data_IF_035389731825
#
_entry.id   IF_035389731825
#
_cell.length_a   1.000
_cell.length_b   1.000
_cell.length_c   1.000
_cell.angle_alpha   90.00
_cell.angle_beta   90.00
_cell.angle_gamma   90.00
#
_symmetry.space_group_name_H-M   'P 1'
#
loop_
_entity.id
_entity.type
_entity.pdbx_description
1 polymer ?
#
# COMPACT_ATOMS: atom_id res chain seq x y z
N UNK A 1 36.02 -11.10 38.54
CA UNK A 1 36.74 -9.53 38.10
C UNK A 1 36.67 -9.37 36.88
N UNK A 2 36.24 -7.85 36.33
CA UNK A 2 35.96 -7.51 35.15
C UNK A 2 36.99 -7.77 33.96
N UNK A 3 36.94 -7.94 33.10
CA UNK A 3 36.82 -7.84 31.27
C UNK A 3 36.17 -6.77 31.15
N UNK A 4 36.68 -5.34 30.92
CA UNK A 4 36.20 -4.70 29.96
C UNK A 4 36.31 -4.48 28.65
N UNK A 5 35.55 -5.35 27.97
CA UNK A 5 35.47 -5.10 26.67
C UNK A 5 35.19 -4.06 25.85
N UNK A 6 35.51 -2.83 25.92
CA UNK A 6 34.88 -1.55 24.91
C UNK A 6 34.47 -2.13 23.92
N UNK A 7 33.36 -2.27 23.40
CA UNK A 7 33.13 -2.37 22.13
C UNK A 7 33.18 -1.23 21.64
N UNK A 8 33.90 -0.66 20.69
CA UNK A 8 33.82 0.29 19.51
C UNK A 8 32.73 0.71 18.88
N UNK A 9 32.05 0.87 19.93
CA UNK A 9 30.70 1.78 18.70
C UNK A 9 31.30 2.26 16.98
N UNK A 10 30.99 1.47 16.31
CA UNK A 10 31.49 1.97 14.42
C UNK A 10 29.74 2.54 14.58
N UNK A 11 29.44 3.60 15.71
CA UNK A 11 28.41 5.19 15.12
C UNK A 11 28.92 4.98 13.42
N UNK A 12 28.71 4.48 12.62
CA UNK A 12 28.86 4.84 11.07
C UNK A 12 27.52 6.03 11.06
N UNK A 13 28.45 7.18 11.36
CA UNK A 13 27.44 8.50 11.04
C UNK A 13 27.37 8.54 9.25
N UNK A 14 26.49 7.39 8.82
CA UNK A 14 26.17 8.48 7.80
C UNK A 14 24.89 9.19 8.00
N UNK A 15 25.40 9.83 8.26
CA UNK A 15 24.90 11.33 7.91
C UNK A 15 23.82 11.08 6.58
N UNK A 16 22.34 10.73 6.66
CA UNK A 16 21.81 10.20 5.91
C UNK A 16 21.51 11.90 5.49
N UNK A 17 22.03 12.48 4.69
CA UNK A 17 21.24 13.68 3.69
C UNK A 17 20.56 13.10 2.72
N UNK A 18 19.59 13.08 3.21
CA UNK A 18 18.50 13.14 2.20
C UNK A 18 18.59 14.20 1.37
N UNK A 19 19.45 13.87 0.33
CA UNK A 19 20.00 15.55 -0.67
C UNK A 19 18.37 15.86 -1.31
N UNK A 20 17.92 16.93 -0.46
CA UNK A 20 17.01 17.81 -0.66
C UNK A 20 17.45 18.40 -2.35
N UNK A 21 16.87 17.23 -3.54
CA UNK A 21 16.46 18.02 -4.59
C UNK A 21 16.11 19.25 -4.73
N UNK A 22 16.87 20.19 -5.29
CA UNK A 22 16.65 21.26 -5.87
C UNK A 22 15.43 21.34 -6.57
N UNK A 23 14.46 22.15 -6.56
CA UNK A 23 13.23 22.38 -6.97
C UNK A 23 13.08 22.57 -8.58
N UNK A 24 12.44 21.46 -9.41
CA UNK A 24 12.46 22.39 -10.70
C UNK A 24 12.09 23.45 -11.40
N UNK A 25 12.55 24.44 -12.47
CA UNK A 25 12.19 25.67 -12.94
C UNK A 25 12.48 25.17 -14.26
N UNK A 26 12.96 24.77 -15.05
CA UNK A 26 12.88 24.62 -16.38
C UNK A 26 13.17 22.76 -16.54
N UNK A 27 13.17 22.46 -17.85
CA UNK A 27 13.80 21.13 -18.19
C UNK A 27 14.81 20.61 -17.89
N UNK A 28 15.77 21.50 -18.28
CA UNK A 28 17.23 21.62 -17.93
C UNK A 28 17.62 20.73 -16.55
N UNK A 29 16.77 21.66 -15.66
CA UNK A 29 16.94 20.38 -14.23
C UNK A 29 15.98 19.66 -14.48
N UNK A 30 15.18 19.27 -14.90
CA UNK A 30 14.39 17.75 -15.10
C UNK A 30 15.34 16.78 -15.83
N UNK A 31 16.41 17.30 -16.44
CA UNK A 31 17.50 16.61 -17.19
C UNK A 31 18.30 16.33 -16.38
N UNK A 32 19.11 17.38 -15.36
CA UNK A 32 20.35 17.24 -14.11
C UNK A 32 19.78 16.53 -13.42
N UNK A 33 18.14 16.35 -12.73
CA UNK A 33 18.00 16.17 -11.51
C UNK A 33 17.24 17.33 -10.64
N UNK A 34 16.09 17.04 -10.52
CA UNK A 34 15.35 18.12 -9.49
C UNK A 34 14.14 17.17 -9.04
N UNK A 35 13.52 18.07 -8.22
CA UNK A 35 11.75 17.76 -7.69
C UNK A 35 11.00 18.75 -8.16
N UNK A 36 9.81 18.44 -9.11
CA UNK A 36 8.77 19.36 -8.89
C UNK A 36 7.74 19.29 -7.77
N UNK A 37 7.78 20.05 -7.20
CA UNK A 37 6.41 20.54 -6.29
C UNK A 37 5.52 21.13 -6.63
N UNK A 38 4.12 20.11 -6.43
CA UNK A 38 3.00 20.69 -6.45
C UNK A 38 2.09 21.07 -4.65
N UNK A 39 1.52 22.28 -5.16
CA UNK A 39 0.70 23.26 -3.81
C UNK A 39 -0.81 23.09 -4.23
N UNK A 40 -1.36 23.19 -2.44
CA UNK A 40 -2.33 23.34 -2.98
C UNK A 40 -2.58 25.02 -3.31
N UNK A 41 -4.03 25.48 -3.65
CA UNK A 41 -4.08 26.86 -3.49
C UNK A 41 -3.90 27.65 -2.28
N UNK A 42 -3.97 27.00 -0.88
CA UNK A 42 -3.40 27.42 0.25
C UNK A 42 -1.81 27.34 0.59
N UNK A 43 -1.73 27.35 -0.47
CA UNK A 43 0.11 27.05 -0.35
C UNK A 43 0.51 25.32 0.25
N UNK A 44 -0.21 25.32 0.83
CA UNK A 44 0.59 23.26 1.77
C UNK A 44 0.91 22.60 0.79
N UNK A 45 1.84 21.85 0.69
CA UNK A 45 2.86 21.12 -0.01
C UNK A 45 1.31 19.51 -0.68
N UNK A 46 1.54 19.50 -1.82
CA UNK A 46 0.69 18.51 -2.24
C UNK A 46 0.86 17.35 -2.57
N UNK A 47 2.16 16.98 -3.33
CA UNK A 47 3.13 16.40 -4.19
C UNK A 47 4.70 16.82 -4.61
N UNK A 48 5.23 15.29 -4.33
CA UNK A 48 6.66 16.01 -4.84
C UNK A 48 7.14 14.37 -5.78
N UNK A 49 7.67 15.39 -6.96
CA UNK A 49 7.91 14.36 -8.47
C UNK A 49 8.97 14.73 -8.89
N UNK A 50 9.84 13.32 -8.59
CA UNK A 50 11.56 13.39 -8.68
C UNK A 50 11.37 13.08 -10.19
N UNK A 51 12.50 14.16 -10.88
CA UNK A 51 13.04 13.94 -12.06
C UNK A 51 14.47 13.36 -12.21
N UNK A 52 15.16 12.74 -12.83
CA UNK A 52 16.64 12.85 -13.51
C UNK A 52 16.44 11.95 -14.76
N UNK A 53 17.15 12.82 -16.04
CA UNK A 53 17.52 12.66 -16.95
C UNK A 53 16.27 13.11 -18.08
N UNK A 54 15.56 13.80 -17.46
CA UNK A 54 14.27 14.09 -17.76
C UNK A 54 13.22 13.10 -18.10
N UNK A 55 13.14 12.22 -17.03
CA UNK A 55 11.96 11.41 -16.94
C UNK A 55 11.72 11.28 -14.92
N UNK A 56 10.39 10.57 -14.78
CA UNK A 56 10.32 10.47 -13.22
C UNK A 56 11.39 9.57 -12.78
N UNK A 57 11.85 9.54 -11.63
CA UNK A 57 12.84 8.38 -11.00
C UNK A 57 12.98 9.06 -9.42
N UNK A 58 12.62 8.08 -9.06
CA UNK A 58 12.93 8.12 -7.48
C UNK A 58 11.40 8.20 -6.53
N UNK A 59 10.79 8.35 -5.74
CA UNK A 59 10.20 8.54 -4.92
C UNK A 59 9.39 9.67 -5.06
N UNK A 60 8.29 9.30 -5.71
CA UNK A 60 7.00 9.82 -5.93
C UNK A 60 6.32 10.23 -4.68
N UNK A 61 6.21 11.37 -4.09
CA UNK A 61 5.25 11.16 -2.33
C UNK A 61 4.32 12.58 -3.08
N UNK A 62 2.86 11.95 -2.20
CA UNK A 62 1.49 12.92 -1.72
C UNK A 62 1.46 13.22 -0.40
N UNK A 63 0.61 13.75 -0.27
CA UNK A 63 0.79 14.50 1.17
C UNK A 63 -0.61 14.80 2.00
N UNK A 64 -0.75 14.25 2.70
CA UNK A 64 -2.22 14.28 3.16
C UNK A 64 -2.00 16.26 3.84
N UNK A 65 -3.47 16.81 4.66
CA UNK A 65 -3.75 18.04 4.64
C UNK A 65 -2.45 18.49 5.86
N UNK A 66 -2.18 18.15 6.77
CA UNK A 66 -1.46 18.05 7.54
C UNK A 66 -0.02 17.90 7.59
N UNK A 67 0.75 17.59 6.26
CA UNK A 67 1.69 17.13 5.58
C UNK A 67 2.56 15.92 6.08
N UNK A 68 1.69 14.79 6.88
CA UNK A 68 2.30 13.65 6.50
C UNK A 68 1.76 12.95 5.56
N UNK A 69 2.85 11.99 5.35
CA UNK A 69 3.06 11.25 4.00
C UNK A 69 1.85 10.87 3.62
N UNK A 70 0.93 10.96 2.35
CA UNK A 70 -0.33 9.95 2.04
C UNK A 70 0.30 8.70 1.23
N UNK A 71 0.96 8.84 0.33
CA UNK A 71 1.47 7.83 -0.79
C UNK A 71 3.14 8.20 -0.85
N UNK A 72 3.95 6.88 -1.28
CA UNK A 72 4.82 6.70 -1.66
C UNK A 72 4.74 6.04 -2.92
N UNK A 73 5.23 6.52 -4.21
CA UNK A 73 5.31 5.68 -5.40
C UNK A 73 6.73 5.95 -5.95
N UNK A 74 7.52 4.74 -5.88
CA UNK A 74 8.50 4.53 -6.26
C UNK A 74 8.42 4.44 -8.32
N UNK A 75 9.02 5.17 -8.74
CA UNK A 75 9.65 5.41 -10.05
C UNK A 75 10.86 4.93 -11.08
N UNK A 76 10.80 4.38 -11.71
CA UNK A 76 12.16 4.55 -13.02
C UNK A 76 12.09 4.51 -14.21
N UNK A 77 12.28 5.58 -14.52
CA UNK A 77 12.04 5.83 -16.47
C UNK A 77 10.60 6.49 -16.41
N UNK A 78 9.64 6.95 -15.79
CA UNK A 78 8.63 7.29 -15.76
C UNK A 78 7.40 6.31 -15.79
N UNK A 79 7.74 5.30 -15.27
CA UNK A 79 7.01 4.10 -14.72
C UNK A 79 7.34 3.73 -13.18
N UNK A 80 6.35 3.69 -12.80
CA UNK A 80 6.05 2.87 -11.29
C UNK A 80 6.88 1.55 -11.17
N UNK A 81 7.75 1.38 -10.57
CA UNK A 81 8.57 -0.05 -10.47
C UNK A 81 9.18 0.19 -8.92
N UNK A 82 8.45 -0.88 -8.16
CA UNK A 82 8.69 -0.83 -6.53
C UNK A 82 7.42 -1.25 -5.62
N UNK A 83 7.64 -1.10 -4.13
CA UNK A 83 6.31 -0.80 -3.83
C UNK A 83 5.90 0.62 -3.31
N UNK A 84 4.51 0.63 -4.05
CA UNK A 84 4.11 1.56 -3.78
C UNK A 84 3.37 1.46 -2.60
N UNK A 85 2.98 2.57 -1.39
CA UNK A 85 3.00 2.44 -0.04
C UNK A 85 1.58 3.80 -0.19
N UNK A 86 0.82 3.91 0.62
CA UNK A 86 -0.57 4.51 1.34
C UNK A 86 -0.58 4.57 2.47
N UNK A 87 -0.88 5.24 2.90
CA UNK A 87 -0.66 5.57 4.22
C UNK A 87 -2.03 6.60 5.59
N UNK A 88 -2.09 6.00 6.43
CA UNK A 88 -3.07 7.12 7.02
C UNK A 88 -2.75 7.85 7.45
N UNK A 89 -3.69 8.85 8.03
CA UNK A 89 -3.53 10.40 8.61
C UNK A 89 -2.34 10.33 10.14
N UNK A 90 -2.46 9.07 10.71
CA UNK A 90 -2.35 9.10 11.87
C UNK A 90 -0.28 8.22 11.38
N UNK A 91 0.03 8.14 10.02
CA UNK A 91 1.16 8.02 9.85
C UNK A 91 1.24 6.11 9.69
N UNK A 92 0.49 5.17 10.31
CA UNK A 92 0.64 4.05 9.67
C UNK A 92 0.40 3.28 8.51
N UNK A 93 0.87 2.28 8.09
CA UNK A 93 0.82 1.90 6.67
C UNK A 93 -0.63 1.67 6.45
N UNK A 94 -1.81 1.75 5.37
CA UNK A 94 -2.94 1.54 5.24
C UNK A 94 -2.81 0.61 3.94
N UNK A 95 -1.61 0.59 3.44
CA UNK A 95 -1.61 -0.70 1.91
C UNK A 95 -0.36 -0.55 1.33
N UNK A 96 0.22 -1.84 0.34
CA UNK A 96 1.15 -1.63 0.09
C UNK A 96 0.95 -2.61 -1.62
N UNK A 97 1.33 -2.18 -2.42
CA UNK A 97 1.57 -2.87 -3.90
C UNK A 97 2.21 -2.40 -4.61
N UNK A 98 2.48 -3.75 -4.97
CA UNK A 98 3.62 -4.44 -6.31
C UNK A 98 3.67 -3.38 -7.43
N UNK A 99 4.36 -3.21 -8.13
CA UNK A 99 4.45 -2.37 -9.03
C UNK A 99 5.64 -3.12 -9.98
N UNK A 100 5.57 -3.13 -11.66
CA UNK A 100 6.49 -3.70 -11.99
C UNK A 100 6.37 -3.33 -13.56
N UNK A 101 7.41 -2.74 -14.16
CA UNK A 101 7.35 -2.05 -15.66
C UNK A 101 6.11 -1.36 -15.85
N UNK A 102 5.31 -0.15 -14.59
CA UNK A 102 4.73 0.10 -14.84
C UNK A 102 2.80 -0.45 -14.67
N UNK A 103 3.50 -1.99 -14.32
CA UNK A 103 2.00 -2.28 -14.18
C UNK A 103 1.71 -2.66 -12.42
N UNK A 104 0.91 -2.73 -11.87
CA UNK A 104 0.41 -3.51 -10.62
C UNK A 104 0.51 -5.26 -10.70
N UNK A 105 1.76 -5.55 -10.26
CA UNK A 105 1.22 -7.56 -10.45
C UNK A 105 1.90 -7.64 -8.91
N UNK A 106 1.10 -8.47 -8.70
CA UNK A 106 1.23 -9.40 -7.13
C UNK A 106 0.14 -9.02 -6.49
N UNK A 107 1.05 -9.23 -4.96
CA UNK A 107 -0.31 -9.25 -3.90
C UNK A 107 -0.34 -7.80 -2.98
N UNK A 108 -1.40 -7.36 -3.22
CA UNK A 108 -2.16 -6.32 -2.19
C UNK A 108 -2.33 -6.28 -1.61
N UNK A 109 -1.06 -5.41 -0.21
CA UNK A 109 -1.88 -5.78 1.21
C UNK A 109 -2.74 -4.66 1.45
N UNK A 110 -3.22 -4.66 2.54
CA UNK A 110 -4.63 -3.71 3.19
C UNK A 110 -4.33 -4.14 4.90
N UNK A 111 -4.35 -2.88 5.43
CA UNK A 111 -4.08 -3.01 6.89
C UNK A 111 -5.51 -1.88 7.74
N UNK A 112 -5.30 -2.41 8.62
CA UNK A 112 -6.44 -0.91 9.33
C UNK A 112 -5.47 0.14 9.96
N UNK A 113 -6.29 0.84 10.24
CA UNK A 113 -5.29 2.43 11.32
C UNK A 113 -4.79 1.45 12.55
N UNK A 114 -5.24 0.60 12.88
CA UNK A 114 -3.76 0.08 13.89
C UNK A 114 -2.93 -0.37 13.40
N UNK A 115 -3.01 -0.79 12.07
CA UNK A 115 -1.81 -1.60 11.41
C UNK A 115 -1.54 -2.88 11.31
N UNK A 116 -2.88 -3.66 11.68
CA UNK A 116 -3.33 -5.55 11.63
C UNK A 116 -4.05 -5.73 9.96
N UNK A 117 -2.70 -6.55 9.83
CA UNK A 117 -3.45 -6.97 8.16
C UNK A 117 -4.50 -7.05 7.98
N UNK A 118 -5.53 -6.99 7.83
CA UNK A 118 -7.21 -7.33 6.76
C UNK A 118 -7.07 -8.02 5.42
N UNK A 119 -6.48 -7.53 4.84
CA UNK A 119 -6.57 -8.59 3.19
C UNK A 119 -4.63 -8.38 2.77
N UNK A 120 -4.97 -9.66 1.72
CA UNK A 120 -4.28 -9.89 1.00
C UNK A 120 -4.98 -9.91 -0.50
N UNK A 121 -4.50 -9.40 -1.60
CA UNK A 121 -5.45 -9.19 -2.72
C UNK A 121 -4.77 -9.76 -4.06
N UNK A 122 -4.77 -10.74 -4.68
CA UNK A 122 -3.96 -11.24 -5.49
C UNK A 122 -4.18 -10.40 -6.78
N UNK A 123 -3.28 -9.77 -7.55
CA UNK A 123 -3.70 -9.19 -9.19
C UNK A 123 -2.44 -9.13 -9.51
N UNK A 124 -2.76 -9.39 -10.87
CA UNK A 124 -2.35 -9.43 -12.30
C UNK A 124 -2.92 -8.55 -13.46
N UNK A 125 -1.53 -7.47 -13.54
CA UNK A 125 -1.80 -6.36 -14.81
C UNK A 125 -2.80 -5.14 -14.01
N UNK A 126 -3.06 -5.19 -13.01
CA UNK A 126 -3.79 -4.35 -12.37
C UNK A 126 -5.55 -4.74 -12.17
N UNK A 127 -5.83 -6.19 -12.62
CA UNK A 127 -6.99 -6.77 -12.55
C UNK A 127 -7.06 -8.04 -11.48
N UNK A 128 -7.41 -8.19 -11.06
CA UNK A 128 -8.21 -9.31 -9.56
C UNK A 128 -7.97 -10.28 -10.33
N UNK A 129 -6.81 -11.32 -10.15
CA UNK A 129 -6.34 -12.52 -10.69
C UNK A 129 -5.60 -13.21 -9.33
N UNK A 130 -6.00 -14.48 -8.83
CA UNK A 130 -5.79 -14.90 -7.99
C UNK A 130 -6.94 -15.02 -6.55
N UNK A 131 -6.12 -15.26 -5.22
CA UNK A 131 -6.45 -15.01 -3.95
C UNK A 131 -6.74 -13.77 -3.52
N UNK A 132 -7.97 -13.94 -3.14
CA UNK A 132 -8.24 -12.88 -2.27
C UNK A 132 -8.86 -13.43 -0.68
N UNK A 133 -7.76 -12.78 0.54
CA UNK A 133 -7.59 -13.45 1.50
C UNK A 133 -7.65 -12.69 2.70
N UNK A 134 -8.82 -12.72 3.54
CA UNK A 134 -9.57 -11.90 4.54
C UNK A 134 -9.02 -12.29 6.01
N UNK A 135 -8.35 -11.49 6.62
CA UNK A 135 -8.32 -12.05 7.89
C UNK A 135 -8.99 -11.14 9.37
N UNK A 136 -8.86 -11.96 10.61
CA UNK A 136 -9.50 -11.48 11.41
C UNK A 136 -8.38 -10.48 12.33
N UNK A 137 -8.40 -9.43 13.07
CA UNK A 137 -6.96 -8.74 13.74
C UNK A 137 -6.58 -9.46 14.79
N UNK A 138 -6.59 -11.18 15.06
CA UNK A 138 -5.73 -11.65 15.78
C UNK A 138 -5.31 -12.30 14.05
N UNK A 139 -5.30 -12.13 13.27
CA UNK A 139 -4.66 -12.53 12.43
C UNK A 139 -5.12 -14.02 11.71
N UNK A 140 -5.84 -14.61 12.26
CA UNK A 140 -6.80 -15.89 11.60
C UNK A 140 -7.58 -15.13 10.07
N UNK A 141 -7.04 -16.15 8.93
CA UNK A 141 -7.99 -16.31 8.01
C UNK A 141 -9.05 -16.58 8.33
N UNK A 142 -10.24 -15.91 7.78
CA UNK A 142 -11.71 -16.49 7.64
C UNK A 142 -12.31 -16.43 6.47
N UNK A 143 -11.96 -15.61 5.72
CA UNK A 143 -12.49 -15.97 4.37
C UNK A 143 -11.43 -16.35 3.13
N UNK A 144 -11.76 -16.71 1.92
CA UNK A 144 -11.05 -16.63 0.79
C UNK A 144 -11.81 -16.73 -0.68
N UNK A 145 -11.51 -15.58 -1.44
CA UNK A 145 -12.22 -15.44 -2.58
C UNK A 145 -10.87 -15.39 -3.50
N UNK A 146 -11.59 -16.26 -4.16
CA UNK A 146 -10.37 -16.62 -5.86
C UNK A 146 -11.06 -16.15 -7.24
N UNK A 147 -10.11 -15.24 -8.00
CA UNK A 147 -11.03 -14.63 -9.12
C UNK A 147 -9.90 -14.95 -10.04
N UNK A 148 -10.23 -15.03 -10.98
CA UNK A 148 -9.65 -14.73 -12.67
C UNK A 148 -9.82 -13.53 -13.65
N UNK A 149 -9.15 -13.18 -13.48
CA UNK A 149 -9.41 -11.85 -14.47
C UNK A 149 -10.83 -10.89 -14.28
N UNK A 150 -10.88 -10.64 -12.68
CA UNK A 150 -11.67 -9.91 -12.30
C UNK A 150 -13.35 -10.79 -11.69
N UNK A 151 -13.04 -12.00 -12.42
CA UNK A 151 -14.46 -12.92 -12.20
C UNK A 151 -14.03 -13.81 -10.90
N UNK A 152 -15.22 -13.63 -10.60
CA UNK A 152 -15.08 -14.54 -9.09
C UNK A 152 -15.17 -16.37 -9.21
N UNK A 153 -14.38 -17.15 -9.03
CA UNK A 153 -14.40 -18.20 -9.62
C UNK A 153 -15.15 -19.21 -8.07
N UNK A 154 -14.57 -18.87 -6.60
CA UNK A 154 -14.80 -19.57 -5.66
C UNK A 154 -14.49 -18.52 -4.60
N UNK A 155 -15.17 -18.71 -3.85
CA UNK A 155 -15.47 -18.09 -2.55
C UNK A 155 -16.15 -19.10 -1.04
N UNK A 156 -15.37 -18.78 -0.55
CA UNK A 156 -15.63 -19.42 1.26
C UNK A 156 -15.10 -18.66 2.02
N UNK A 157 -16.19 -19.16 3.08
CA UNK A 157 -15.53 -18.54 4.58
C UNK A 157 -15.24 -20.06 4.78
N UNK A 158 -13.98 -19.71 6.23
CA UNK A 158 -13.59 -20.89 6.34
C UNK A 158 -14.08 -21.69 7.57
N UNK A 159 -15.55 -21.46 7.71
CA UNK A 159 -16.45 -22.14 8.45
C UNK A 159 -17.16 -23.31 7.59
N UNK A 160 -16.61 -22.66 5.88
CA UNK A 160 -17.24 -24.37 4.56
C UNK A 160 -18.32 -23.18 4.11
N UNK A 161 -18.93 -22.16 4.69
CA UNK A 161 -20.09 -21.32 4.28
C UNK A 161 -19.31 -21.02 2.96
N UNK A 162 -20.16 -21.07 1.82
CA UNK A 162 -19.70 -20.82 0.49
C UNK A 162 -20.30 -19.22 0.35
N UNK A 163 -19.50 -18.15 -0.26
CA UNK A 163 -20.30 -17.04 -0.19
C UNK A 163 -20.73 -16.35 -1.62
N UNK A 164 -22.19 -16.09 -1.40
CA UNK A 164 -22.68 -15.56 -2.65
C UNK A 164 -22.21 -14.45 -3.57
N UNK A 165 -22.46 -14.09 -4.76
CA UNK A 165 -21.90 -12.96 -5.45
C UNK A 165 -22.85 -11.93 -4.94
N UNK A 166 -24.47 -12.06 -4.18
CA UNK A 166 -24.98 -11.20 -3.71
C UNK A 166 -24.24 -10.22 -2.34
N UNK A 167 -23.79 -11.01 -1.98
CA UNK A 167 -23.16 -11.15 -0.69
C UNK A 167 -21.34 -10.47 -0.76
N UNK A 168 -20.96 -10.39 -1.67
CA UNK A 168 -19.59 -10.34 -2.30
C UNK A 168 -19.68 -8.81 -2.88
N UNK A 169 -20.52 -8.11 -3.82
CA UNK A 169 -21.22 -7.19 -4.97
C UNK A 169 -21.89 -5.96 -3.21
N UNK A 170 -22.14 -6.40 -2.19
CA UNK A 170 -22.50 -4.75 -1.44
C UNK A 170 -21.79 -3.94 -1.11
N UNK A 171 -20.27 -4.36 -0.83
CA UNK A 171 -19.20 -3.74 -0.99
C UNK A 171 -18.10 -3.66 -1.88
N UNK A 172 -17.31 -2.63 -1.61
CA UNK A 172 -16.15 -2.59 -3.02
C UNK A 172 -15.31 -2.60 -1.39
N UNK A 173 -13.95 -3.74 -1.58
CA UNK A 173 -13.05 -3.53 -1.00
C UNK A 173 -11.82 -2.56 -1.14
N UNK A 174 -11.63 -2.07 -2.26
CA UNK A 174 -10.84 -1.08 -2.64
C UNK A 174 -11.64 0.18 -2.19
N UNK A 175 -12.91 0.37 -2.34
CA UNK A 175 -13.60 1.65 -1.86
C UNK A 175 -13.70 1.82 -0.26
N UNK A 176 -13.86 1.20 0.29
CA UNK A 176 -13.87 0.90 1.75
C UNK A 176 -13.89 -0.86 2.45
N UNK A 177 -12.55 -0.91 2.31
CA UNK A 177 -12.17 -1.80 2.84
C UNK A 177 -12.51 -2.80 4.25
N UNK A 178 -12.50 -1.63 5.24
CA UNK A 178 -12.73 -1.85 7.02
C UNK A 178 -14.69 -2.43 6.79
N UNK A 179 -15.27 -1.76 6.18
CA UNK A 179 -16.50 -1.99 5.59
C UNK A 179 -17.37 -3.59 5.28
N UNK A 180 -16.27 -3.18 4.50
CA UNK A 180 -16.61 -4.84 3.51
C UNK A 180 -15.70 -5.79 4.36
N UNK A 181 -14.74 -5.55 4.86
CA UNK A 181 -14.37 -6.94 6.14
C UNK A 181 -15.10 -7.15 6.78
N UNK A 182 -15.37 -6.18 7.64
CA UNK A 182 -16.65 -6.11 9.19
C UNK A 182 -17.75 -7.21 8.68
N UNK A 183 -18.68 -6.80 6.77
CA UNK A 183 -19.49 -7.52 6.81
C UNK A 183 -19.69 -9.05 6.41
N UNK A 184 -18.43 -9.27 5.92
CA UNK A 184 -18.13 -10.73 5.53
C UNK A 184 -17.80 -11.15 6.68
N UNK A 185 -17.11 -10.70 7.85
CA UNK A 185 -16.72 -11.19 8.97
C UNK A 185 -18.04 -11.89 9.97
N UNK A 186 -18.87 -10.77 9.61
CA UNK A 186 -20.64 -11.08 10.21
C UNK A 186 -20.89 -12.19 9.43
N UNK A 187 -20.71 -12.58 8.30
CA UNK A 187 -21.25 -13.98 7.62
C UNK A 187 -20.36 -14.83 7.97
N UNK A 188 -18.95 -14.81 8.08
CA UNK A 188 -18.24 -15.96 7.69
C UNK A 188 -18.12 -16.53 9.32
N UNK A 189 -17.89 -15.75 10.54
CA UNK A 189 -18.21 -16.25 11.89
C UNK A 189 -19.06 -15.73 12.48
N UNK A 190 -20.46 -15.79 12.06
CA UNK A 190 -21.45 -16.45 12.63
C UNK A 190 -21.66 -17.80 13.07
N UNK A 191 -21.32 -18.04 14.42
CA UNK A 191 -22.22 -20.15 14.32
C UNK A 191 -22.89 -20.17 13.78
N UNK A 192 -23.01 -21.33 12.56
CA UNK A 192 -23.92 -21.33 11.90
C UNK A 192 -24.55 -22.51 13.16
N UNK A 193 -26.07 -21.88 13.44
CA UNK A 193 -26.71 -22.04 14.62
C UNK A 193 -27.15 -23.70 14.14
N UNK A 194 -26.63 -24.51 15.09
CA UNK A 194 -26.41 -26.14 15.33
C UNK A 194 -27.46 -26.70 14.96
N UNK A 195 -27.87 -27.23 14.09
CA UNK A 195 -29.03 -28.46 14.05
C UNK A 195 -29.24 -29.10 15.18
#
# INVERSE_FOLDING_TARGET
MLLKSAFIGFLSLSTLYADTLKECKNEADRISGCVEKIYHSNGRLWMEKPYKNGKKEGVERLYHGDMSIFVEMPFKNDKPEGIRRWYYENGNIGGEAIYKNGKQDGVIKMYDEGGNLQAEVSALNFILHGDTKLYTEDKKLFAIITKRYGETIFSKCLNGKVLTDKELSKNDIFKNPEKTINYLQEICLKESDSR
#
